data_IF_205649690632
#
_entry.id   IF_205649690632
#
_cell.length_a   1.000
_cell.length_b   1.000
_cell.length_c   1.000
_cell.angle_alpha   90.00
_cell.angle_beta   90.00
_cell.angle_gamma   90.00
#
_symmetry.space_group_name_H-M   'P 1'
#
loop_
_entity.id
_entity.type
_entity.pdbx_description
1 polymer ?
#
# COMPACT_ATOMS: atom_id res chain seq x y z
N UNK A 1 -14.81 0.22 1.55
CA UNK A 1 -15.65 -0.53 1.07
C UNK A 1 -14.17 -1.27 0.44
N UNK A 2 -13.47 -0.90 -0.50
CA UNK A 2 -12.53 -1.71 -0.73
C UNK A 2 -11.40 -2.48 -0.14
N UNK A 3 -10.95 -2.29 0.98
CA UNK A 3 -10.49 -2.77 2.32
C UNK A 3 -10.91 -4.36 2.58
N UNK A 4 -12.17 -4.07 3.20
CA UNK A 4 -12.98 -5.58 3.47
C UNK A 4 -12.73 -6.28 2.36
N UNK A 5 -13.45 -6.13 1.53
CA UNK A 5 -13.35 -6.81 0.13
C UNK A 5 -12.02 -7.26 0.22
N UNK A 6 -11.09 -6.50 -0.05
CA UNK A 6 -9.85 -7.07 0.03
C UNK A 6 -9.23 -7.76 0.90
N UNK A 7 -9.17 -7.56 2.05
CA UNK A 7 -8.59 -8.58 3.11
C UNK A 7 -9.52 -9.68 3.55
N UNK A 8 -10.59 -10.34 2.95
CA UNK A 8 -11.70 -11.43 2.86
C UNK A 8 -10.74 -11.94 1.77
N UNK A 9 -10.50 -12.13 0.61
CA UNK A 9 -9.64 -11.79 -0.65
C UNK A 9 -8.32 -12.54 -0.18
N UNK A 10 -7.61 -11.45 0.51
CA UNK A 10 -6.07 -11.74 0.48
C UNK A 10 -6.11 -12.80 1.73
N UNK A 11 -6.92 -13.03 2.87
CA UNK A 11 -6.69 -13.89 3.55
C UNK A 11 -7.25 -15.14 3.03
N UNK A 12 -8.11 -15.54 2.34
CA UNK A 12 -8.40 -16.64 1.77
C UNK A 12 -7.28 -17.46 0.65
N UNK A 13 -6.47 -16.51 -0.33
CA UNK A 13 -5.45 -16.81 -1.30
C UNK A 13 -4.02 -17.39 0.05
N UNK A 14 -4.31 -16.49 1.13
CA UNK A 14 -3.04 -17.14 2.09
C UNK A 14 -3.77 -18.03 3.43
N UNK A 15 -3.69 -19.11 3.49
CA UNK A 15 -4.40 -19.53 4.64
C UNK A 15 -3.51 -19.76 5.48
N UNK A 16 -2.22 -19.82 5.38
CA UNK A 16 -1.07 -20.08 6.39
C UNK A 16 -1.28 -19.02 7.12
N UNK A 17 -1.20 -17.42 6.62
CA UNK A 17 -1.31 -16.11 7.48
C UNK A 17 -2.98 -16.15 7.92
N UNK A 18 -3.83 -16.88 7.57
CA UNK A 18 -5.07 -16.79 7.93
C UNK A 18 -5.18 -17.65 9.30
N UNK A 19 -4.29 -18.82 9.55
CA UNK A 19 -4.25 -19.91 10.43
C UNK A 19 -3.23 -19.20 12.02
N UNK A 20 -2.37 -18.16 11.52
CA UNK A 20 -2.11 -17.31 11.82
C UNK A 20 -2.96 -16.52 12.71
N UNK A 21 -3.66 -15.71 11.85
CA UNK A 21 -4.69 -14.88 12.80
C UNK A 21 -5.31 -15.53 13.58
N UNK A 22 -5.99 -16.51 13.19
CA UNK A 22 -6.99 -16.99 13.93
C UNK A 22 -5.85 -17.59 15.71
N UNK A 23 -4.86 -18.27 15.40
CA UNK A 23 -4.08 -18.70 16.34
C UNK A 23 -3.55 -16.96 17.31
N UNK A 24 -3.73 -16.46 16.93
CA UNK A 24 -3.17 -14.84 17.62
C UNK A 24 -4.03 -13.85 17.30
N UNK A 25 -5.10 -13.43 17.42
CA UNK A 25 -5.94 -12.31 17.32
C UNK A 25 -5.32 -11.03 17.89
N UNK A 26 -3.97 -11.26 18.59
CA UNK A 26 -3.46 -9.91 18.83
C UNK A 26 -2.47 -9.35 17.91
N UNK A 27 -2.93 -9.66 16.28
CA UNK A 27 -2.24 -9.59 15.19
C UNK A 27 -3.24 -8.49 14.33
N UNK A 28 -4.44 -8.55 15.30
CA UNK A 28 -5.42 -7.57 14.37
C UNK A 28 -5.34 -6.83 13.67
N UNK A 29 -4.30 -5.47 15.08
CA UNK A 29 -3.99 -4.18 14.59
C UNK A 29 -2.90 -4.08 13.45
N UNK A 30 -2.23 -5.08 13.34
CA UNK A 30 -1.00 -4.96 11.73
C UNK A 30 -1.86 -5.54 10.81
N UNK A 31 -2.30 -6.78 10.35
CA UNK A 31 -3.41 -7.18 9.84
C UNK A 31 -3.88 -5.77 8.99
N UNK A 32 -4.65 -5.39 10.00
CA UNK A 32 -5.24 -3.89 9.03
C UNK A 32 -4.63 -3.23 8.10
N UNK A 33 -3.44 -2.86 9.08
CA UNK A 33 -2.13 -1.97 7.90
C UNK A 33 -1.95 -2.85 6.82
N UNK A 34 -1.57 -4.10 6.89
CA UNK A 34 -1.28 -4.66 5.54
C UNK A 34 -2.01 -5.20 4.78
N UNK A 35 -3.68 -5.52 5.14
CA UNK A 35 -4.67 -5.55 4.11
C UNK A 35 -4.55 -4.12 3.30
N UNK A 36 -4.50 -2.32 4.33
CA UNK A 36 -4.49 -1.38 3.46
C UNK A 36 -3.20 -1.53 2.37
N UNK A 37 -2.23 -1.60 2.65
CA UNK A 37 -1.14 -1.41 1.92
C UNK A 37 -1.49 -2.64 0.89
N UNK A 38 -1.45 -4.23 0.87
CA UNK A 38 -1.75 -5.15 -0.03
C UNK A 38 -3.18 -4.78 -0.85
N UNK A 39 -3.92 -4.34 -0.63
CA UNK A 39 -5.31 -3.30 -1.49
C UNK A 39 -5.26 -2.79 -2.09
N UNK A 40 -4.56 -1.34 -1.40
CA UNK A 40 -3.92 -0.33 -1.82
C UNK A 40 -5.65 0.15 -2.32
N UNK A 41 -6.44 0.60 -1.67
CA UNK A 41 -7.88 0.90 -2.02
C UNK A 41 -7.96 2.02 -3.05
N UNK A 42 -6.94 3.19 -2.62
CA UNK A 42 -6.72 4.18 -3.31
C UNK A 42 -5.06 4.14 -4.41
N UNK A 43 -5.73 4.10 -5.30
CA UNK A 43 -4.57 3.53 -6.45
C UNK A 43 -3.44 4.78 -6.37
N UNK A 44 -3.91 6.02 -7.10
CA UNK A 44 -3.65 7.63 -6.73
C UNK A 44 -3.86 8.28 -6.70
N UNK A 45 -3.57 9.23 -6.58
CA UNK A 45 -3.86 10.94 -6.17
C UNK A 45 -3.68 11.98 -7.06
N UNK A 46 -3.85 12.68 -7.18
CA UNK A 46 -3.03 14.02 -8.43
C UNK A 46 -3.28 14.93 -7.75
N UNK A 47 -1.94 15.84 -7.70
CA UNK A 47 -1.41 17.21 -8.08
C UNK A 47 -2.03 18.03 -8.92
N UNK A 48 -1.52 19.02 -8.96
CA UNK A 48 -1.19 20.13 -10.28
C UNK A 48 -0.03 20.89 -9.53
N UNK A 49 0.88 21.16 -10.45
CA UNK A 49 2.32 22.32 -10.30
C UNK A 49 1.48 23.73 -10.53
N UNK A 50 2.21 24.04 -9.20
CA UNK A 50 1.57 25.30 -9.02
C UNK A 50 2.74 26.63 -9.88
N UNK A 51 3.77 25.89 -10.28
CA UNK A 51 4.81 26.64 -10.90
C UNK A 51 5.77 25.42 -11.52
N UNK A 52 6.69 26.11 -12.49
CA UNK A 52 7.62 25.34 -13.15
C UNK A 52 8.95 24.67 -12.37
N UNK A 53 8.69 23.28 -12.44
CA UNK A 53 9.86 23.20 -11.44
C UNK A 53 10.58 21.66 -11.89
N UNK A 54 11.48 21.41 -11.57
CA UNK A 54 12.30 20.04 -11.76
C UNK A 54 11.89 19.09 -10.67
N UNK A 55 11.26 17.97 -11.34
CA UNK A 55 10.76 16.59 -10.34
C UNK A 55 12.12 15.92 -10.43
N UNK A 56 12.58 14.77 -9.84
CA UNK A 56 13.66 13.66 -10.67
C UNK A 56 14.28 14.13 -11.64
N UNK A 57 14.56 15.18 -11.70
CA UNK A 57 15.71 15.05 -13.34
C UNK A 57 14.38 15.59 -14.62
N UNK A 58 12.86 15.83 -14.33
CA UNK A 58 11.94 16.26 -14.94
C UNK A 58 11.37 17.44 -15.16
N UNK A 59 11.22 17.81 -16.15
CA UNK A 59 11.15 19.34 -16.38
C UNK A 59 9.07 19.16 -16.19
N UNK A 60 8.91 19.85 -15.21
CA UNK A 60 7.00 19.87 -15.14
C UNK A 60 6.85 21.01 -14.85
N UNK A 61 5.52 21.61 -16.00
CA UNK A 61 5.40 23.16 -16.19
C UNK A 61 4.07 23.28 -14.93
N UNK A 62 4.25 24.62 -14.79
CA UNK A 62 3.00 25.57 -14.14
C UNK A 62 1.68 24.58 -14.79
N UNK A 63 1.08 24.56 -13.98
CA UNK A 63 -0.31 23.77 -14.57
C UNK A 63 -0.21 22.33 -15.10
N UNK A 64 0.51 21.80 -14.79
CA UNK A 64 0.45 20.17 -14.93
C UNK A 64 -0.19 19.26 -13.96
N UNK A 65 -0.97 18.17 -14.12
CA UNK A 65 -0.82 17.09 -12.93
C UNK A 65 0.08 16.19 -13.34
N UNK A 66 0.40 15.88 -11.98
CA UNK A 66 1.79 14.85 -11.25
C UNK A 66 0.74 14.05 -10.73
N UNK A 67 0.80 12.99 -10.88
CA UNK A 67 -0.04 11.29 -10.08
C UNK A 67 1.09 10.67 -9.58
N UNK A 68 0.98 10.34 -8.00
CA UNK A 68 1.47 9.28 -7.26
C UNK A 68 0.40 8.43 -7.26
N UNK A 69 1.12 7.76 -8.10
CA UNK A 69 1.02 5.89 -7.78
C UNK A 69 0.86 5.61 -6.70
N UNK A 70 0.22 5.13 -5.70
CA UNK A 70 0.36 4.86 -4.03
C UNK A 70 0.42 3.08 -4.58
N UNK A 71 -0.20 2.67 -5.51
CA UNK A 71 -0.22 1.18 -5.82
C UNK A 71 0.92 0.59 -6.33
N UNK A 72 1.77 1.45 -6.77
CA UNK A 72 2.85 1.49 -7.60
C UNK A 72 4.27 1.94 -5.79
N UNK A 73 4.13 3.17 -5.14
CA UNK A 73 4.80 2.83 -3.77
C UNK A 73 4.69 1.28 -2.97
N UNK A 74 3.67 1.37 -3.00
CA UNK A 74 2.73 0.04 -1.73
C UNK A 74 3.60 -0.89 -2.25
N UNK A 75 4.68 -1.29 -3.57
CA UNK A 75 4.98 -2.28 -4.09
C UNK A 75 6.84 -2.09 -4.33
N UNK A 76 7.20 -0.74 -3.83
CA UNK A 76 8.36 -0.39 -3.98
C UNK A 76 9.78 -1.51 -2.72
N UNK A 77 10.72 -2.45 -3.41
CA UNK A 77 10.70 -2.98 -2.91
C UNK A 77 12.37 -2.24 -2.31
N UNK A 78 12.80 -0.77 -2.68
CA UNK A 78 13.35 -0.46 -2.12
C UNK A 78 13.37 0.02 -0.55
N UNK A 79 12.22 0.42 0.07
CA UNK A 79 11.44 0.21 1.01
C UNK A 79 10.77 -0.88 2.01
N UNK A 80 9.95 -2.00 1.22
CA UNK A 80 8.93 -2.69 1.68
C UNK A 80 9.62 -3.95 1.09
N UNK A 81 10.39 -4.91 2.10
CA UNK A 81 10.78 -5.59 1.62
C UNK A 81 9.47 -7.03 1.54
N UNK A 82 10.13 -7.82 0.02
CA UNK A 82 9.16 -8.53 -0.57
C UNK A 82 7.33 -8.47 -0.52
N UNK A 83 7.38 -6.84 -1.17
CA UNK A 83 6.26 -6.59 -1.38
C UNK A 83 4.77 -6.90 -1.83
N UNK A 84 5.35 -7.63 -2.68
CA UNK A 84 4.43 -8.17 -3.17
C UNK A 84 3.20 -9.70 -2.25
N UNK A 85 4.16 -9.95 -1.23
CA UNK A 85 3.51 -11.12 -0.63
C UNK A 85 2.89 -10.35 0.14
N UNK A 86 1.86 -11.05 0.98
CA UNK A 86 0.86 -10.71 2.35
C UNK A 86 1.31 -11.22 3.11
N UNK A 87 1.76 -10.54 4.25
CA UNK A 87 2.58 -10.72 5.52
C UNK A 87 1.44 -9.88 6.87
N UNK A 88 0.73 -10.78 7.39
CA UNK A 88 0.28 -10.11 8.41
C UNK A 88 0.88 -9.43 9.54
N UNK A 89 2.05 -10.38 10.09
CA UNK A 89 3.18 -9.87 10.82
C UNK A 89 4.42 -9.27 10.14
N UNK A 90 4.22 -8.25 9.07
CA UNK A 90 4.89 -7.00 8.47
C UNK A 90 5.72 -5.99 9.80
N UNK A 91 6.69 -6.28 9.94
CA UNK A 91 7.16 -5.53 11.35
C UNK A 91 6.65 -4.13 10.98
N UNK A 92 7.07 -3.32 10.28
CA UNK A 92 6.65 -1.73 9.57
C UNK A 92 5.27 -1.81 8.59
N UNK A 93 4.05 -2.92 8.99
CA UNK A 93 2.75 -2.67 8.32
C UNK A 93 2.18 -1.50 7.51
N UNK A 94 2.27 -0.77 8.55
CA UNK A 94 1.71 0.71 8.96
C UNK A 94 2.64 1.89 8.19
N UNK A 95 4.01 1.63 7.70
CA UNK A 95 4.47 2.22 6.71
C UNK A 95 4.24 1.98 5.28
N UNK A 96 3.09 2.57 5.04
CA UNK A 96 2.82 2.33 3.74
C UNK A 96 1.82 3.68 3.13
N UNK A 97 1.32 3.58 1.45
CA UNK A 97 0.99 4.61 1.39
C UNK A 97 -0.64 4.41 1.49
N UNK A 98 -1.01 5.70 1.33
CA UNK A 98 -3.18 5.32 1.80
C UNK A 98 -3.00 4.67 3.04
#
# INVERSE_FOLDING_TARGET
RNSITGGVLALNQNPAEYDKLRGNPGLIPNVVSEIIRWQTPILSMRRRAKEDTDLFGKQVRKGDKVVMWYVSGNRDDTVIEDPMSFKIDRENARHHLS
#
